data_IF_158950163557
#
_entry.id   IF_158950163557
#
_cell.length_a   1.000
_cell.length_b   1.000
_cell.length_c   1.000
_cell.angle_alpha   90.00
_cell.angle_beta   90.00
_cell.angle_gamma   90.00
#
_symmetry.space_group_name_H-M   'P 1'
#
loop_
_entity.id
_entity.type
_entity.pdbx_description
1 polymer ?
#
# COMPACT_ATOMS: atom_id res chain seq x y z
N UNK A 1 4.97 -15.21 -4.43
CA UNK A 1 6.17 -13.95 -5.38
C UNK A 1 7.55 -14.55 -5.25
N UNK A 2 7.99 -15.16 -6.43
CA UNK A 2 9.07 -15.43 -6.67
C UNK A 2 10.34 -14.02 -6.77
N UNK A 3 11.47 -14.21 -6.40
CA UNK A 3 12.29 -13.32 -6.63
C UNK A 3 12.12 -12.72 -8.24
N UNK A 4 12.33 -13.20 -9.30
CA UNK A 4 11.92 -12.55 -10.48
C UNK A 4 11.21 -11.55 -10.71
N UNK A 5 9.66 -12.61 -10.18
CA UNK A 5 8.55 -11.35 -10.28
C UNK A 5 8.77 -9.88 -9.04
N UNK A 6 9.18 -10.20 -7.83
CA UNK A 6 9.35 -9.08 -6.92
C UNK A 6 10.12 -8.06 -7.60
N UNK A 7 11.66 -8.24 -7.79
CA UNK A 7 12.47 -7.08 -8.80
C UNK A 7 11.99 -6.90 -10.33
N UNK A 8 11.04 -7.68 -10.80
CA UNK A 8 10.40 -7.05 -11.76
C UNK A 8 9.57 -6.14 -11.44
N UNK A 9 8.83 -5.93 -10.78
CA UNK A 9 8.02 -5.27 -10.05
C UNK A 9 8.96 -3.97 -9.45
N UNK A 10 9.44 -4.32 -9.15
CA UNK A 10 10.56 -3.00 -8.37
C UNK A 10 11.38 -1.93 -9.28
N UNK A 11 11.89 -2.77 -10.35
CA UNK A 11 12.55 -2.34 -11.29
C UNK A 11 11.09 -1.57 -12.22
N UNK A 12 10.31 -2.31 -12.80
CA UNK A 12 9.05 -1.27 -12.92
C UNK A 12 8.34 0.05 -12.58
N UNK A 13 8.83 -0.18 -11.16
CA UNK A 13 7.90 0.92 -10.44
C UNK A 13 8.88 1.96 -10.31
N UNK A 14 10.30 2.08 -10.68
CA UNK A 14 11.55 2.60 -10.26
C UNK A 14 11.78 3.78 -11.75
N UNK A 15 11.06 2.40 -12.84
CA UNK A 15 11.27 3.35 -14.23
C UNK A 15 9.91 3.83 -14.18
N UNK A 16 8.78 4.00 -13.93
CA UNK A 16 7.50 4.70 -13.63
C UNK A 16 8.08 6.10 -13.05
N UNK A 17 8.44 5.99 -11.80
CA UNK A 17 9.10 6.72 -10.79
C UNK A 17 10.05 8.09 -11.73
N UNK A 18 10.96 7.04 -12.63
CA UNK A 18 11.92 7.86 -13.23
C UNK A 18 11.74 8.67 -13.89
N UNK A 19 10.51 8.33 -14.72
CA UNK A 19 9.53 8.77 -16.19
C UNK A 19 8.60 10.06 -15.26
N UNK A 20 7.73 9.56 -14.31
CA UNK A 20 6.96 10.60 -13.60
C UNK A 20 7.77 12.14 -13.26
N UNK A 21 9.27 12.06 -12.94
CA UNK A 21 10.11 12.73 -12.33
C UNK A 21 10.08 14.27 -13.87
N UNK A 22 9.89 13.45 -15.00
CA UNK A 22 10.63 14.23 -15.75
C UNK A 22 9.71 15.94 -16.26
N UNK A 23 10.32 17.15 -16.21
CA UNK A 23 10.27 18.38 -16.28
C UNK A 23 10.17 18.59 -15.22
N UNK A 24 10.67 18.12 -14.34
CA UNK A 24 11.20 18.83 -12.82
C UNK A 24 12.85 19.13 -12.87
N UNK A 25 13.34 20.23 -11.86
CA UNK A 25 15.06 20.27 -11.73
C UNK A 25 15.85 18.73 -11.44
N UNK A 26 16.74 18.86 -12.26
CA UNK A 26 17.51 17.80 -12.23
C UNK A 26 17.27 16.36 -13.41
N UNK A 27 15.98 16.85 -13.90
CA UNK A 27 15.83 15.98 -15.60
C UNK A 27 17.14 15.61 -16.08
N UNK A 28 17.03 14.12 -17.25
CA UNK A 28 18.55 14.20 -18.23
C UNK A 28 18.21 15.23 -19.29
N UNK A 29 18.86 15.18 -19.39
CA UNK A 29 18.90 16.63 -20.74
C UNK A 29 19.06 15.80 -22.29
N UNK A 30 19.66 14.79 -22.19
CA UNK A 30 20.11 14.36 -23.39
C UNK A 30 19.70 12.31 -23.09
N UNK A 31 19.68 11.55 -24.45
CA UNK A 31 19.35 10.34 -24.16
C UNK A 31 20.08 9.67 -23.43
N UNK A 32 21.35 9.99 -23.57
CA UNK A 32 22.91 9.34 -22.83
C UNK A 32 22.53 9.47 -21.20
N UNK A 33 22.52 11.01 -20.96
CA UNK A 33 22.35 11.19 -19.25
C UNK A 33 20.76 10.34 -19.16
N UNK A 34 19.90 10.09 -19.97
CA UNK A 34 18.35 9.18 -19.46
C UNK A 34 19.30 7.67 -19.04
N UNK A 35 19.76 7.08 -20.02
CA UNK A 35 20.26 5.99 -19.90
C UNK A 35 21.39 5.64 -18.74
N UNK A 36 21.76 6.52 -18.44
CA UNK A 36 23.06 6.90 -17.51
C UNK A 36 22.44 6.62 -16.13
N UNK A 37 21.72 7.63 -16.10
CA UNK A 37 20.56 7.38 -14.29
C UNK A 37 20.02 6.55 -14.38
N UNK A 38 19.35 6.23 -15.79
CA UNK A 38 18.33 4.64 -15.52
C UNK A 38 19.05 3.67 -15.00
N UNK A 39 20.32 3.50 -15.55
CA UNK A 39 20.95 2.09 -16.04
C UNK A 39 21.57 2.06 -14.09
N UNK A 40 21.86 3.26 -13.72
CA UNK A 40 22.61 3.40 -12.12
C UNK A 40 21.30 3.19 -10.79
N UNK A 41 20.23 3.64 -11.38
CA UNK A 41 18.64 3.26 -10.31
C UNK A 41 18.59 1.74 -10.55
N UNK A 42 18.70 0.99 -11.61
CA UNK A 42 18.83 -0.34 -11.86
C UNK A 42 19.67 -1.13 -11.41
N UNK A 43 20.77 -0.72 -11.60
CA UNK A 43 22.17 -1.67 -11.06
C UNK A 43 21.81 -1.34 -9.37
N UNK A 44 21.33 -0.66 -9.19
CA UNK A 44 21.49 -0.51 -7.66
C UNK A 44 20.19 -1.18 -7.03
N UNK A 45 19.27 -1.44 -7.81
CA UNK A 45 18.26 -2.49 -7.41
C UNK A 45 18.48 -4.11 -7.63
N UNK A 46 19.23 -4.12 -8.29
CA UNK A 46 19.91 -5.89 -9.15
C UNK A 46 20.93 -5.98 -7.71
N UNK A 47 21.62 -5.10 -7.15
CA UNK A 47 22.42 -4.98 -6.47
C UNK A 47 21.96 -5.32 -4.88
N UNK A 48 20.88 -4.99 -4.76
CA UNK A 48 19.52 -4.98 -3.31
C UNK A 48 19.97 -6.94 -2.58
N UNK A 49 19.64 -5.91 -1.09
CA UNK A 49 19.57 -7.56 -0.29
C UNK A 49 18.74 -8.54 -1.04
N UNK A 50 19.20 -9.84 -0.48
CA UNK A 50 19.07 -11.34 -0.34
C UNK A 50 17.22 -11.11 0.17
N UNK A 51 16.91 -11.78 -0.49
CA UNK A 51 15.51 -11.96 -0.11
C UNK A 51 14.72 -12.09 0.94
N UNK A 52 15.55 -12.75 2.06
CA UNK A 52 15.02 -13.06 3.27
C UNK A 52 15.02 -11.58 4.13
N UNK A 53 15.77 -10.32 3.15
CA UNK A 53 16.14 -9.07 3.98
C UNK A 53 14.61 -8.24 4.01
N UNK A 54 14.26 -8.39 3.08
CA UNK A 54 12.74 -8.26 2.60
C UNK A 54 11.35 -8.62 3.37
N UNK A 55 11.25 -9.44 4.10
CA UNK A 55 10.39 -10.10 5.07
C UNK A 55 11.07 -9.64 6.43
N UNK A 56 11.10 -8.33 6.55
CA UNK A 56 11.43 -7.44 8.07
C UNK A 56 10.16 -8.30 9.01
N UNK A 57 10.27 -8.36 10.31
CA UNK A 57 9.65 -8.37 11.34
C UNK A 57 8.54 -7.18 11.36
N UNK A 58 8.33 -6.13 10.27
CA UNK A 58 7.80 -5.33 10.66
C UNK A 58 6.34 -5.60 9.96
N UNK A 59 7.36 -6.17 8.17
CA UNK A 59 6.15 -6.18 7.14
C UNK A 59 5.60 -7.56 7.69
N UNK A 60 6.27 -8.83 7.87
CA UNK A 60 5.70 -9.65 8.63
C UNK A 60 4.31 -9.50 9.90
N UNK A 61 4.44 -8.56 10.76
CA UNK A 61 3.64 -8.63 11.84
C UNK A 61 2.07 -7.54 11.13
N UNK A 62 2.29 -6.98 10.11
CA UNK A 62 1.61 -5.83 9.38
C UNK A 62 0.65 -6.94 9.02
N UNK A 63 0.93 -8.26 8.19
CA UNK A 63 0.28 -8.85 7.05
C UNK A 63 -0.43 -9.61 8.21
N UNK A 64 0.02 -10.70 9.16
CA UNK A 64 -0.28 -11.33 10.27
C UNK A 64 -1.50 -10.50 11.08
N UNK A 65 -1.09 -8.69 11.32
CA UNK A 65 -2.46 -8.14 11.81
C UNK A 65 -4.15 -8.45 10.45
N UNK A 66 -3.63 -7.61 9.35
CA UNK A 66 -4.61 -8.11 8.62
C UNK A 66 -4.98 -10.01 8.17
N UNK A 67 -4.37 -10.43 8.46
CA UNK A 67 -5.24 -11.89 8.61
C UNK A 67 -5.64 -12.25 10.13
N UNK A 68 -5.51 -11.51 10.73
CA UNK A 68 -6.28 -11.58 12.14
C UNK A 68 -7.69 -10.65 11.90
N UNK A 69 -7.18 -9.67 10.94
CA UNK A 69 -8.55 -8.94 10.92
C UNK A 69 -9.72 -9.81 10.12
N UNK A 70 -9.24 -10.78 9.13
CA UNK A 70 -9.88 -11.12 8.20
C UNK A 70 -10.37 -12.61 8.96
N UNK A 71 -9.76 -13.43 9.96
CA UNK A 71 -10.11 -14.98 9.83
C UNK A 71 -10.52 -14.38 11.36
N UNK A 72 -10.38 -13.43 12.60
CA UNK A 72 -10.50 -14.27 14.18
C UNK A 72 -11.38 -12.83 14.65
N UNK A 73 -11.36 -11.35 13.90
CA UNK A 73 -12.24 -10.50 14.01
C UNK A 73 -13.89 -10.56 13.35
N UNK A 74 -13.68 -11.58 11.94
CA UNK A 74 -14.66 -11.87 11.46
C UNK A 74 -14.93 -10.62 10.25
N UNK A 75 -13.91 -9.67 9.85
CA UNK A 75 -14.15 -8.65 8.75
C UNK A 75 -13.67 -9.03 7.64
N UNK A 76 -14.43 -8.41 6.48
CA UNK A 76 -14.17 -9.46 5.21
C UNK A 76 -14.10 -8.17 4.09
N UNK A 77 -13.95 -8.70 2.97
CA UNK A 77 -13.19 -7.84 1.75
C UNK A 77 -14.22 -7.03 0.90
N UNK A 78 -15.74 -7.91 1.17
CA UNK A 78 -16.71 -7.73 0.46
C UNK A 78 -17.33 -5.96 2.12
N UNK A 79 -16.88 -5.98 2.99
CA UNK A 79 -17.21 -5.25 3.80
C UNK A 79 -16.46 -4.05 3.54
N UNK A 80 -14.95 -4.43 2.68
CA UNK A 80 -13.82 -3.06 3.09
C UNK A 80 -14.70 -2.25 1.43
N UNK A 81 -14.53 -3.04 0.66
CA UNK A 81 -15.34 -2.75 -0.90
C UNK A 81 -16.56 -1.94 -0.20
N UNK A 82 -17.50 -1.99 0.38
CA UNK A 82 -18.48 -0.60 0.83
C UNK A 82 -17.56 0.47 1.94
N UNK A 83 -17.09 0.45 2.09
CA UNK A 83 -16.15 2.04 2.64
C UNK A 83 -15.01 2.34 1.36
N UNK A 84 -16.10 3.84 0.67
CA UNK A 84 -15.86 4.35 -0.68
C UNK A 84 -14.76 5.96 -0.19
N UNK A 85 -15.33 6.32 1.12
CA UNK A 85 -15.01 8.03 1.56
C UNK A 85 -13.83 7.72 2.35
N UNK A 86 -12.83 6.63 2.45
CA UNK A 86 -11.48 6.53 2.74
C UNK A 86 -11.80 5.96 4.61
N UNK A 87 -12.20 5.49 4.81
CA UNK A 87 -12.85 5.01 6.41
C UNK A 87 -11.90 3.85 6.54
N UNK A 88 -11.33 3.31 6.07
CA UNK A 88 -10.08 2.19 6.32
C UNK A 88 -8.88 3.09 6.29
N UNK A 89 -8.72 4.05 5.54
CA UNK A 89 -7.47 5.01 5.55
C UNK A 89 -7.71 5.98 7.12
N UNK A 90 -8.76 6.60 7.16
CA UNK A 90 -9.23 7.67 8.34
C UNK A 90 -9.49 6.57 9.87
N UNK A 91 -9.59 5.31 9.72
CA UNK A 91 -9.16 4.45 10.81
C UNK A 91 -7.88 4.28 11.38
N UNK A 92 -6.84 3.77 10.32
CA UNK A 92 -5.45 3.72 10.27
C UNK A 92 -5.09 5.36 10.91
N UNK A 93 -5.56 6.28 10.57
CA UNK A 93 -5.03 7.23 11.25
C UNK A 93 -5.53 7.49 12.55
N UNK A 94 -6.68 7.07 13.26
CA UNK A 94 -6.80 7.06 14.30
C UNK A 94 -5.92 5.89 15.21
N UNK A 95 -5.27 4.89 14.82
CA UNK A 95 -4.33 4.16 15.27
C UNK A 95 -2.72 4.64 15.23
N UNK A 96 -2.51 5.54 14.55
CA UNK A 96 -1.21 6.77 14.23
C UNK A 96 -1.47 7.70 15.75
N UNK A 97 -2.37 8.04 15.41
CA UNK A 97 -2.85 9.46 16.40
C UNK A 97 -3.86 9.18 17.37
N UNK A 98 -3.79 8.02 18.13
CA UNK A 98 -4.81 7.50 19.26
C UNK A 98 -5.54 8.70 19.89
N UNK A 99 -5.21 9.82 20.12
CA UNK A 99 -5.28 11.51 20.60
C UNK A 99 -6.09 11.82 19.43
N UNK A 100 -6.54 11.59 18.39
CA UNK A 100 -6.94 12.33 17.52
C UNK A 100 -8.65 11.22 17.15
N UNK A 101 -8.42 10.26 17.55
CA UNK A 101 -9.61 9.35 17.19
C UNK A 101 -10.36 9.80 17.37
N UNK A 102 -11.15 10.78 17.86
CA UNK A 102 -12.71 10.90 17.62
C UNK A 102 -12.82 11.87 16.31
N UNK A 103 -11.53 12.22 16.00
CA UNK A 103 -11.86 13.46 14.50
C UNK A 103 -11.66 12.25 13.12
N UNK A 104 -11.12 11.08 13.13
CA UNK A 104 -11.39 10.33 11.98
C UNK A 104 -11.63 9.19 12.35
N UNK A 105 -12.30 8.45 13.41
CA UNK A 105 -12.67 7.23 13.71
C UNK A 105 -13.61 7.40 12.73
N UNK A 106 -14.15 6.25 12.14
CA UNK A 106 -15.59 6.51 11.39
C UNK A 106 -16.58 6.61 12.00
N UNK A 107 -17.48 7.45 11.97
CA UNK A 107 -18.35 7.89 12.60
C UNK A 107 -19.61 6.72 13.04
N UNK A 108 -19.74 5.76 11.79
CA UNK A 108 -21.06 4.62 11.87
C UNK A 108 -20.36 3.44 12.36
N UNK A 109 -18.81 3.51 12.70
CA UNK A 109 -18.40 2.25 13.17
C UNK A 109 -18.74 2.14 14.77
N UNK A 110 -18.74 0.89 15.41
CA UNK A 110 -19.17 0.64 16.66
C UNK A 110 -17.49 1.38 17.49
N UNK A 111 -17.82 2.02 18.24
CA UNK A 111 -16.57 3.04 19.36
C UNK A 111 -16.20 1.60 19.71
N UNK A 112 -16.49 0.66 20.27
CA UNK A 112 -15.68 -0.28 21.26
C UNK A 112 -15.19 -1.25 20.55
N UNK A 113 -14.71 -1.09 19.22
CA UNK A 113 -13.65 -1.67 18.12
C UNK A 113 -12.54 -1.01 18.16
N UNK A 114 -12.96 0.64 18.35
CA UNK A 114 -11.23 1.01 18.42
C UNK A 114 -10.98 0.75 20.26
N UNK A 115 -9.24 -0.14 19.63
CA UNK A 115 -8.62 -0.42 21.11
C UNK A 115 -7.05 0.21 20.85
N UNK A 116 -6.67 0.99 20.87
CA UNK A 116 -5.67 1.27 20.56
C UNK A 116 -4.84 0.13 22.10
N UNK A 117 -3.36 0.77 21.62
CA UNK A 117 -2.69 -0.15 22.71
C UNK A 117 -0.72 0.35 22.67
N UNK A 118 0.23 -0.34 22.70
CA UNK A 118 1.33 0.43 22.25
C UNK A 118 1.38 0.95 21.01
N UNK A 119 2.19 1.88 20.73
CA UNK A 119 2.63 2.84 19.58
C UNK A 119 2.79 1.77 18.65
N UNK A 120 3.84 0.89 18.33
CA UNK A 120 4.16 -0.16 17.55
C UNK A 120 3.38 -0.70 17.31
N UNK A 121 2.00 -1.30 18.49
CA UNK A 121 1.21 -2.24 18.10
C UNK A 121 -0.07 -1.69 17.02
N UNK A 122 -0.14 -0.29 17.42
CA UNK A 122 -0.94 0.87 16.57
C UNK A 122 -0.59 1.15 15.68
N UNK A 123 0.93 1.37 15.17
CA UNK A 123 1.23 1.50 13.91
C UNK A 123 1.30 0.14 13.05
N UNK A 124 1.65 -0.99 13.25
CA UNK A 124 0.83 -2.57 13.14
C UNK A 124 -0.33 -2.25 12.57
N UNK A 125 -1.62 -2.36 13.22
CA UNK A 125 -2.96 -2.26 13.11
C UNK A 125 -2.98 -1.17 12.00
N UNK A 126 -2.79 0.03 12.16
CA UNK A 126 -3.00 1.04 11.25
C UNK A 126 -2.40 0.41 9.30
N UNK A 127 -0.71 0.05 9.89
CA UNK A 127 -0.32 -0.66 8.27
C UNK A 127 -1.65 -1.76 7.95
N UNK A 128 -2.42 -2.65 8.35
CA UNK A 128 -3.09 -3.65 8.63
C UNK A 128 -4.43 -2.76 7.67
N UNK A 129 -4.85 -1.95 8.17
CA UNK A 129 -5.99 -0.84 7.73
C UNK A 129 -5.42 -0.34 6.24
N UNK A 130 -4.02 0.09 5.74
CA UNK A 130 -3.79 0.54 4.70
C UNK A 130 -3.65 -0.62 3.68
N UNK A 131 -3.09 -1.56 3.92
CA UNK A 131 -3.04 -2.71 3.34
C UNK A 131 -4.76 -3.21 2.94
N UNK A 132 -5.70 -2.67 3.69
CA UNK A 132 -7.06 -3.53 3.24
C UNK A 132 -7.66 -2.15 2.16
N UNK A 133 -7.40 -1.27 2.66
CA UNK A 133 -7.67 0.15 1.47
C UNK A 133 -7.04 0.17 0.10
N UNK A 134 -5.75 -0.36 0.47
CA UNK A 134 -5.53 -0.87 -0.94
C UNK A 134 -5.78 -1.61 -1.89
N UNK A 135 -5.88 -3.06 -0.98
CA UNK A 135 -6.72 -4.21 -1.82
C UNK A 135 -8.54 -3.63 -2.15
N UNK A 136 -8.95 -2.81 -1.45
CA UNK A 136 -10.09 -2.58 -1.70
C UNK A 136 -10.06 -1.51 -3.01
N UNK A 137 -9.07 -0.73 -3.46
CA UNK A 137 -8.72 0.28 -4.36
C UNK A 137 -8.27 -0.68 -5.63
N UNK A 138 -7.74 -1.65 -5.08
CA UNK A 138 -6.80 -2.67 -6.17
C UNK A 138 -8.41 -3.75 -7.02
N UNK A 139 -9.01 -4.17 -6.53
CA UNK A 139 -10.46 -4.46 -6.46
C UNK A 139 -11.27 -4.07 -7.55
N UNK A 140 -11.40 -2.56 -6.74
CA UNK A 140 -12.52 -1.33 -7.74
C UNK A 140 -12.02 -1.28 -9.22
N UNK A 141 -10.20 -1.24 -9.25
CA UNK A 141 -9.55 -0.88 -10.68
C UNK A 141 -9.68 -1.93 -11.29
N UNK A 142 -9.20 -3.15 -10.74
CA UNK A 142 -9.68 -4.67 -11.90
C UNK A 142 -11.06 -5.04 -12.48
N UNK A 143 -12.06 -4.36 -11.51
CA UNK A 143 -13.48 -4.56 -11.85
C UNK A 143 -14.20 -3.48 -12.88
N UNK A 144 -13.60 -2.36 -13.15
CA UNK A 144 -13.66 -1.34 -14.17
C UNK A 144 -13.26 -1.82 -15.50
N UNK A 145 -12.58 -2.37 -15.54
CA UNK A 145 -11.45 -2.61 -17.12
C UNK A 145 -12.08 -3.85 -17.96
N UNK A 146 -13.33 -4.19 -17.43
CA UNK A 146 -14.07 -5.94 -17.46
C UNK A 146 -15.41 -5.28 -18.31
N UNK A 147 -15.78 -3.89 -18.37
CA UNK A 147 -17.05 -3.94 -19.18
C UNK A 147 -16.85 -3.21 -20.50
N UNK A 148 -17.14 -3.73 -21.83
CA UNK A 148 -17.41 -2.94 -22.93
C UNK A 148 -18.57 -2.62 -23.10
N UNK A 149 -18.26 -1.24 -23.16
CA UNK A 149 -19.08 -0.03 -23.04
C UNK A 149 -19.93 -0.61 -24.84
N UNK A 150 -21.12 -1.23 -24.85
CA UNK A 150 -21.69 -1.53 -26.05
C UNK A 150 -22.82 0.14 -26.18
N UNK A 151 -22.48 0.94 -27.32
CA UNK A 151 -23.29 2.02 -27.25
C UNK A 151 -24.82 1.49 -28.07
N UNK A 152 -25.93 1.67 -27.31
CA UNK A 152 -27.48 1.56 -28.44
C UNK A 152 -27.36 2.72 -29.36
#
# INVERSE_FOLDING_TARGET
>A
MSKKEFYSSLILSEISDFFAGIGNPGEPKNAEEMQLQLATRVSLILSGPDEKEWQSPAAHDVLVERNRQLLIKGFSTQQDDTYIGGELAAAAISYIEPMEAENYWPADWYDNSFRPSDYRRNLVKAGALIIAEIERIDRQQEGINDEPYIPD
#
